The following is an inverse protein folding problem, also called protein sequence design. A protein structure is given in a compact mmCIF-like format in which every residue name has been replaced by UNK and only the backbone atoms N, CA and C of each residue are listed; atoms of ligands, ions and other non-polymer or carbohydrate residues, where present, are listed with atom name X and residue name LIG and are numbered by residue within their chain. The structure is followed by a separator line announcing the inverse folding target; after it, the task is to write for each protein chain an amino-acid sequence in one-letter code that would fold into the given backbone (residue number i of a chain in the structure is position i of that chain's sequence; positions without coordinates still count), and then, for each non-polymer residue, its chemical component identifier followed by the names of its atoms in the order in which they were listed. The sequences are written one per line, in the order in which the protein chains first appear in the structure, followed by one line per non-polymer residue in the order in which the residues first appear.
data_IF_984544198379
#
_entry.id   IF_984544198379
#
_cell.length_a   1.000
_cell.length_b   1.000
_cell.length_c   1.000
_cell.angle_alpha   90.00
_cell.angle_beta   90.00
_cell.angle_gamma   90.00
#
_symmetry.space_group_name_H-M   'P 1'
#
loop_
_entity.id
_entity.type
_entity.pdbx_description
1 polymer ?
#
# COMPACT_ATOMS: atom_id res chain seq x y z
N UNK A 1 -3.70 2.53 26.60
CA UNK A 1 -3.33 3.69 25.06
C UNK A 1 -2.68 3.34 24.21
N UNK A 2 -1.94 2.62 24.36
CA UNK A 2 -0.99 1.71 23.31
C UNK A 2 -1.97 0.81 22.68
N UNK A 3 -2.44 -0.15 23.41
CA UNK A 3 -3.32 -1.39 22.35
C UNK A 3 -4.61 -0.66 21.73
N UNK A 4 -5.34 0.19 22.21
CA UNK A 4 -6.13 0.92 21.44
C UNK A 4 -5.78 1.65 19.85
N UNK A 5 -4.57 2.36 20.00
CA UNK A 5 -3.97 2.91 19.16
C UNK A 5 -3.43 1.94 18.00
N UNK A 6 -3.05 0.89 18.78
CA UNK A 6 -2.59 -0.80 17.82
C UNK A 6 -3.76 -1.22 16.72
N UNK A 7 -4.83 -1.50 17.74
CA UNK A 7 -6.38 -1.66 17.07
C UNK A 7 -6.53 -0.98 16.15
N UNK A 8 -6.47 0.39 16.07
CA UNK A 8 -7.13 1.50 15.22
C UNK A 8 -5.94 1.45 14.22
N UNK A 9 -4.59 1.39 14.31
CA UNK A 9 -3.66 1.37 12.75
C UNK A 9 -3.90 0.08 12.20
N UNK A 10 -4.35 -0.91 12.98
CA UNK A 10 -4.47 -2.41 12.42
C UNK A 10 -5.64 -2.56 11.24
N UNK A 11 -7.40 -1.76 12.01
CA UNK A 11 -8.27 -2.21 11.12
C UNK A 11 -8.28 -1.11 10.03
N UNK A 12 -7.47 0.58 10.07
CA UNK A 12 -7.16 0.94 9.09
C UNK A 12 -6.15 0.54 8.06
N UNK A 13 -5.28 -0.24 8.25
CA UNK A 13 -4.76 -0.95 7.58
C UNK A 13 -4.80 -2.21 6.68
N UNK A 14 -5.58 -2.90 7.34
CA UNK A 14 -6.84 -3.78 6.66
C UNK A 14 -7.60 -3.13 5.37
N UNK A 15 -8.61 -1.94 6.08
CA UNK A 15 -9.37 -0.99 5.16
C UNK A 15 -8.51 -1.02 3.98
N UNK A 16 -7.41 -0.03 4.22
CA UNK A 16 -6.54 0.30 3.11
C UNK A 16 -6.19 -1.06 1.88
N UNK A 17 -5.86 -1.93 2.48
CA UNK A 17 -5.49 -3.18 1.86
C UNK A 17 -6.17 -3.62 1.10
N UNK A 18 -7.64 -3.56 1.90
CA UNK A 18 -8.81 -4.54 1.39
C UNK A 18 -9.09 -3.75 -0.07
N UNK A 19 -9.13 -2.27 -0.06
CA UNK A 19 -9.37 -1.62 -0.56
C UNK A 19 -8.82 -1.63 -1.99
N UNK A 20 -7.10 -1.77 -1.97
CA UNK A 20 -6.42 -2.04 -2.55
C UNK A 20 -6.45 -3.28 -3.58
N UNK A 21 -6.43 -4.36 -2.88
CA UNK A 21 -7.19 -5.79 -3.02
C UNK A 21 -8.31 -5.96 -3.90
N UNK A 22 -9.21 -5.31 -3.81
CA UNK A 22 -10.71 -4.87 -4.42
C UNK A 22 -10.41 -4.09 -6.04
N UNK A 23 -9.97 -3.25 -5.59
CA UNK A 23 -9.47 -2.06 -6.72
C UNK A 23 -8.46 -3.38 -7.63
N UNK A 24 -7.00 -4.04 -7.44
CA UNK A 24 -6.32 -4.05 -8.81
C UNK A 24 -6.75 -5.54 -8.80
N UNK A 25 -7.64 -6.76 -8.23
CA UNK A 25 -8.31 -7.40 -8.61
C UNK A 25 -9.07 -7.55 -9.42
N UNK A 26 -10.10 -7.10 -9.05
CA UNK A 26 -11.31 -6.93 -9.59
C UNK A 26 -11.60 -6.08 -10.79
N UNK A 27 -11.07 -4.92 -10.49
CA UNK A 27 -11.11 -3.47 -11.06
C UNK A 27 -9.46 -3.38 -12.15
N UNK A 28 -8.89 -4.99 -12.29
CA UNK A 28 -7.65 -5.25 -12.66
C UNK A 28 -7.46 -4.40 -14.39
N UNK A 29 -8.13 -4.17 -14.82
CA UNK A 29 -7.63 -3.34 -16.33
C UNK A 29 -7.81 -1.84 -16.11
N UNK A 30 -8.97 -1.60 -15.12
CA UNK A 30 -8.76 0.15 -14.95
C UNK A 30 -7.79 0.27 -14.08
N UNK A 31 -7.13 -0.19 -13.49
CA UNK A 31 -5.72 -0.06 -12.55
C UNK A 31 -5.06 -0.47 -12.82
N UNK A 32 -4.72 -1.06 -14.51
CA UNK A 32 -3.54 -1.36 -15.40
C UNK A 32 -3.52 -0.31 -15.90
N UNK A 33 -4.63 0.73 -16.53
CA UNK A 33 -4.58 1.88 -17.30
C UNK A 33 -4.45 3.42 -16.01
N UNK A 34 -4.03 2.70 -14.72
CA UNK A 34 -3.62 3.90 -14.19
C UNK A 34 -1.69 3.98 -14.46
N UNK A 35 -1.14 2.58 -14.75
CA UNK A 35 0.66 2.08 -14.56
C UNK A 35 0.66 2.21 -16.22
N UNK A 36 -0.17 2.59 -17.09
CA UNK A 36 0.00 3.05 -18.57
C UNK A 36 -0.30 4.59 -18.72
N UNK A 37 0.80 5.11 -19.63
CA UNK A 37 0.09 6.06 -20.57
C UNK A 37 -0.55 5.87 -21.69
N UNK A 38 -1.73 7.37 -21.41
CA UNK A 38 -2.82 7.07 -22.71
C UNK A 38 -2.57 6.95 -24.42
N UNK A 39 -1.50 7.47 -24.59
CA UNK A 39 -0.70 6.66 -25.85
C UNK A 39 -1.06 5.56 -26.31
N UNK A 40 -0.28 4.54 -24.71
CA UNK A 40 0.09 2.96 -25.16
C UNK A 40 -1.38 2.22 -24.91
N UNK A 41 -2.22 2.90 -24.17
CA UNK A 41 -3.70 1.41 -24.44
C UNK A 41 -3.82 0.82 -24.89
N UNK A 42 -3.60 0.86 -25.99
CA UNK A 42 -4.19 0.56 -27.23
C UNK A 42 -3.21 -0.52 -27.55
N UNK A 43 -2.01 -0.70 -27.10
CA UNK A 43 -1.18 -1.73 -26.38
C UNK A 43 -1.70 -3.14 -26.18
N UNK A 44 -1.32 -4.13 -27.36
CA UNK A 44 -1.40 -5.23 -26.96
C UNK A 44 -1.14 -5.95 -25.69
N UNK A 45 0.05 -5.17 -25.27
CA UNK A 45 0.35 -5.66 -23.66
C UNK A 45 -0.32 -5.50 -22.45
N UNK A 46 -1.37 -4.40 -22.77
CA UNK A 46 -2.34 -4.24 -21.77
C UNK A 46 -2.76 -4.86 -21.08
N UNK A 47 -3.76 -5.97 -21.99
CA UNK A 47 -4.05 -7.25 -20.88
C UNK A 47 -3.19 -7.91 -19.84
N UNK A 48 -1.80 -7.88 -20.41
CA UNK A 48 -0.78 -8.45 -19.66
C UNK A 48 -0.19 -8.03 -18.38
N UNK A 49 -0.54 -6.33 -18.71
CA UNK A 49 -0.28 -5.64 -17.39
C UNK A 49 -1.17 -5.56 -16.34
N UNK A 50 -2.90 -5.76 -16.91
CA UNK A 50 -3.88 -6.02 -15.72
C UNK A 50 -3.24 -7.43 -14.73
N UNK A 51 -3.13 -8.27 -15.85
CA UNK A 51 -2.69 -9.78 -15.52
C UNK A 51 -1.90 -9.33 -14.18
N UNK A 52 -0.45 -8.78 -14.12
CA UNK A 52 0.63 -8.53 -13.14
C UNK A 52 -0.65 -7.38 -12.01
N UNK A 53 -1.36 -6.17 -12.72
CA UNK A 53 -1.82 -5.78 -11.42
C UNK A 53 -2.68 -6.60 -10.61
N UNK A 54 -3.57 -7.82 -11.15
CA UNK A 54 -3.78 -8.86 -10.37
C UNK A 54 -3.55 -9.16 -9.65
N UNK A 55 -2.01 -9.91 -9.78
CA UNK A 55 -0.48 -10.27 -8.30
C UNK A 55 -0.98 -9.23 -7.47
N UNK A 56 -0.66 -7.85 -8.07
CA UNK A 56 -0.85 -7.19 -7.08
C UNK A 56 -1.52 -7.17 -6.12
N UNK A 57 -2.83 -6.93 -6.46
CA UNK A 57 -4.41 -6.99 -5.78
C UNK A 57 -4.27 -8.60 -4.61
N UNK A 58 -3.83 -9.67 -5.19
CA UNK A 58 -4.11 -10.65 -4.27
C UNK A 58 -2.66 -10.42 -3.05
N UNK A 59 -1.35 -9.77 -3.27
CA UNK A 59 -0.92 -9.23 -2.39
C UNK A 59 -1.05 -8.28 -1.15
N UNK A 60 -2.02 -7.16 -1.85
CA UNK A 60 -2.78 -6.64 -1.09
C UNK A 60 -3.80 -6.95 0.08
N UNK A 61 -4.37 -8.18 -0.79
CA UNK A 61 -5.82 -9.20 0.34
C UNK A 61 -4.38 -10.03 1.31
N UNK A 62 -3.68 -10.35 0.77
CA UNK A 62 -2.45 -11.00 1.98
C UNK A 62 -1.95 -10.50 2.59
N UNK A 63 -1.92 -8.76 3.00
CA UNK A 63 -1.73 -7.99 3.79
C UNK A 63 -2.95 -7.41 4.61
N UNK A 64 -3.79 -7.72 3.70
CA UNK A 64 -5.45 -6.98 4.95
C UNK A 64 -5.69 -8.48 5.58
N UNK A 65 -5.66 -9.54 5.33
CA UNK A 65 -5.75 -10.94 5.92
C UNK A 65 -4.87 -11.05 7.09
N UNK A 66 -3.56 -10.69 6.96
CA UNK A 66 -2.59 -10.28 7.86
C UNK A 66 -3.31 -8.95 8.97
N UNK A 67 -3.28 -8.44 8.65
CA UNK A 67 -4.00 -7.33 10.16
C UNK A 67 -5.19 -7.67 10.69
N UNK A 68 -6.03 -8.89 9.82
CA UNK A 68 -6.74 -9.60 10.50
C UNK A 68 -6.84 -10.73 11.04
N UNK A 69 -5.75 -10.96 11.17
CA UNK A 69 -4.90 -12.40 11.58
C UNK A 69 -4.50 -11.46 13.26
N UNK A 70 -3.83 -10.49 12.81
CA UNK A 70 -2.99 -9.90 14.28
C UNK A 70 -4.02 -8.96 14.79
N UNK A 71 -5.35 -8.83 14.54
CA UNK A 71 -6.75 -8.48 15.32
C UNK A 71 -7.50 -9.69 16.40
N UNK A 72 -7.81 -10.56 15.37
CA UNK A 72 -7.89 -11.76 15.96
C UNK A 72 -6.94 -12.26 17.21
N UNK A 73 -5.93 -12.07 16.14
CA UNK A 73 -5.07 -13.23 17.52
C UNK A 73 -4.21 -12.26 18.58
N UNK A 74 -5.00 -11.23 19.66
CA UNK A 74 -4.71 -10.19 20.53
C UNK A 74 -3.58 -10.79 21.42
N UNK A 75 -3.78 -11.78 22.15
CA UNK A 75 -3.24 -12.83 23.25
C UNK A 75 -2.16 -13.39 22.57
N UNK A 76 -1.85 -13.37 20.88
CA UNK A 76 -0.20 -14.34 20.58
C UNK A 76 0.34 -13.00 20.49
N UNK A 77 0.22 -11.94 20.34
CA UNK A 77 1.48 -10.44 20.23
C UNK A 77 1.46 -9.64 21.58
N UNK A 78 1.25 -9.87 22.69
CA UNK A 78 0.92 -9.11 23.16
C UNK A 78 2.17 -8.12 23.99
N UNK A 79 3.62 -8.45 23.96
CA UNK A 79 4.18 -7.77 24.30
C UNK A 79 4.50 -6.33 23.17
N UNK A 80 5.30 -5.02 24.18
CA UNK A 80 5.47 -4.04 23.09
C UNK A 80 6.46 -4.25 22.28
N UNK A 81 7.50 -4.95 22.40
CA UNK A 81 8.00 -5.28 20.87
C UNK A 81 7.91 -6.10 20.02
N UNK A 82 6.75 -7.31 19.90
CA UNK A 82 6.05 -7.90 19.22
C UNK A 82 5.27 -7.07 18.13
N UNK A 83 4.40 -5.67 19.34
CA UNK A 83 3.77 -5.11 18.26
C UNK A 83 4.23 -3.91 17.54
N UNK A 84 5.49 -3.86 17.98
CA UNK A 84 6.45 -2.91 17.41
C UNK A 84 6.93 -3.73 16.07
N UNK A 85 7.87 -4.64 15.86
CA UNK A 85 8.10 -5.55 15.00
C UNK A 85 7.02 -5.91 13.64
N UNK A 86 6.10 -6.10 14.09
CA UNK A 86 4.67 -6.09 13.27
C UNK A 86 4.65 -4.98 12.40
N UNK A 87 4.11 -3.66 13.22
CA UNK A 87 4.37 -2.03 13.22
C UNK A 87 5.21 -1.84 11.80
N UNK A 88 6.65 -2.26 12.17
CA UNK A 88 7.69 -2.28 11.44
C UNK A 88 7.84 -2.91 10.20
N UNK A 89 7.23 -3.68 10.27
CA UNK A 89 6.72 -4.57 8.68
C UNK A 89 5.78 -4.09 8.12
N UNK A 90 5.10 -3.65 8.49
CA UNK A 90 3.77 -2.69 7.75
C UNK A 90 3.65 -1.03 7.23
N UNK A 91 4.72 -0.50 8.12
CA UNK A 91 5.45 0.95 7.94
C UNK A 91 6.43 0.27 6.23
N UNK A 92 6.96 -0.66 6.25
CA UNK A 92 8.04 -0.91 5.54
C UNK A 92 7.20 -1.17 3.93
N UNK A 93 5.77 -2.27 4.26
CA UNK A 93 5.18 -2.32 2.90
C UNK A 93 4.49 -1.10 2.08
N UNK A 94 4.00 0.29 3.09
CA UNK A 94 3.84 1.13 2.59
C UNK A 94 4.61 2.17 2.18
N UNK A 95 5.81 2.27 3.10
CA UNK A 95 7.54 2.51 2.74
C UNK A 95 7.60 2.72 0.82
N UNK A 96 7.36 1.01 0.54
CA UNK A 96 7.94 0.45 -0.41
C UNK A 96 7.35 0.98 -1.43
N UNK A 97 5.50 1.01 -1.31
CA UNK A 97 4.60 1.24 -2.34
C UNK A 97 4.43 3.26 -2.52
N UNK A 98 5.36 3.51 -1.15
CA UNK A 98 5.31 5.44 -1.37
C UNK A 98 6.63 5.73 -2.25
N UNK A 99 7.84 4.38 -2.28
CA UNK A 99 8.66 4.93 -2.61
C UNK A 99 9.09 4.77 -4.48
N UNK A 100 8.19 4.01 -4.92
CA UNK A 100 8.31 3.43 -6.28
C UNK A 100 7.55 4.66 -6.63
N UNK A 101 6.19 5.18 -6.53
CA UNK A 101 5.51 6.48 -6.75
C UNK A 101 6.38 7.68 -6.54
N UNK A 102 6.83 7.56 -5.69
CA UNK A 102 8.37 9.28 -5.05
C UNK A 102 9.40 9.24 -6.43
N UNK A 103 9.54 8.05 -7.02
CA UNK A 103 10.99 7.12 -7.75
C UNK A 103 10.23 7.81 -9.61
N UNK A 104 8.81 7.58 -9.37
CA UNK A 104 8.19 7.82 -10.66
C UNK A 104 7.82 9.84 -10.41
N UNK A 105 7.80 10.24 -9.52
CA UNK A 105 7.72 11.88 -9.41
C UNK A 105 8.63 12.37 -9.77
N UNK A 106 9.93 11.91 -9.37
CA UNK A 106 11.34 12.13 -9.43
C UNK A 106 11.97 12.32 -11.21
N UNK A 107 11.22 11.28 -11.68
CA UNK A 107 11.83 11.35 -13.42
C UNK A 107 10.56 12.22 -14.07
N UNK A 108 9.29 12.24 -13.34
CA UNK A 108 8.72 13.12 -14.26
C UNK A 108 9.04 14.42 -14.30
N UNK A 109 9.61 15.10 -12.93
CA UNK A 109 10.18 16.16 -12.94
C UNK A 109 11.41 16.63 -13.32
N UNK A 110 12.17 15.53 -13.89
CA UNK A 110 13.09 15.44 -14.81
C UNK A 110 13.46 15.40 -16.19
N UNK A 111 11.62 15.62 -17.02
CA UNK A 111 11.37 15.39 -18.38
C UNK A 111 11.42 14.04 -18.50
N UNK A 112 11.55 12.95 -17.67
CA UNK A 112 12.40 11.12 -18.30
C UNK A 112 10.71 10.75 -18.45
N UNK A 113 10.83 9.91 -19.11
CA UNK A 113 9.43 9.27 -19.88
C UNK A 113 9.25 8.36 -18.29
N UNK A 114 8.32 8.75 -17.20
CA UNK A 114 8.23 8.21 -16.88
C UNK A 114 6.54 7.44 -16.81
N UNK A 115 6.69 5.66 -16.29
CA UNK A 115 5.81 5.08 -16.50
C UNK A 115 3.82 5.91 -16.28
N UNK A 116 3.92 6.51 -14.95
CA UNK A 116 2.68 6.90 -14.75
C UNK A 116 2.78 8.14 -14.34
N UNK A 117 1.55 8.91 -14.26
CA UNK A 117 1.57 10.05 -13.52
C UNK A 117 0.99 9.73 -12.23
N UNK A 118 1.60 10.18 -11.00
CA UNK A 118 1.44 10.12 -10.16
C UNK A 118 0.65 10.92 -9.01
N UNK A 119 1.01 12.64 -9.63
CA UNK A 119 0.35 13.21 -8.97
C UNK A 119 -1.16 13.87 -9.08
N UNK A 120 -1.98 12.73 -9.94
CA UNK A 120 -2.98 13.03 -10.55
C UNK A 120 -3.93 11.82 -10.66
N UNK A 121 -4.87 12.04 -10.54
CA UNK A 121 -5.78 11.06 -10.35
C UNK A 121 -5.92 10.33 -9.05
N UNK A 122 -6.77 8.77 -9.22
CA UNK A 122 -6.66 7.77 -8.04
C UNK A 122 -5.20 7.86 -7.72
N UNK A 123 -4.01 7.87 -8.41
CA UNK A 123 -2.58 7.62 -7.78
C UNK A 123 -1.91 8.50 -7.09
N UNK A 124 -3.18 9.70 -6.95
CA UNK A 124 -2.14 10.83 -5.97
C UNK A 124 -3.07 10.19 -4.58
N UNK A 125 -3.97 9.86 -4.57
CA UNK A 125 -4.69 8.94 -3.28
C UNK A 125 -4.09 8.24 -2.84
N UNK A 126 -3.43 7.20 -3.64
CA UNK A 126 -2.94 6.36 -3.68
C UNK A 126 -1.06 6.42 -2.95
N UNK A 127 -0.24 7.57 -3.22
CA UNK A 127 0.72 7.76 -2.79
C UNK A 127 0.81 8.78 -1.28
N UNK A 128 -0.32 9.42 -1.29
CA UNK A 128 -0.68 10.15 0.13
C UNK A 128 -1.02 9.45 1.25
N UNK A 129 -2.08 8.53 0.92
CA UNK A 129 -2.16 7.23 1.96
C UNK A 129 -0.97 6.56 2.26
N UNK A 130 -0.63 6.21 1.29
CA UNK A 130 0.72 4.84 1.60
C UNK A 130 1.72 5.85 2.73
N UNK A 131 2.03 6.93 2.32
CA UNK A 131 2.83 7.78 3.09
C UNK A 131 2.49 7.98 4.48
N UNK A 132 1.04 8.39 4.59
CA UNK A 132 0.27 8.63 5.89
C UNK A 132 0.62 6.98 6.32
N UNK A 133 0.23 6.37 6.07
CA UNK A 133 0.21 4.63 6.84
C UNK A 133 2.11 4.51 7.11
N UNK A 134 2.62 4.51 6.14
CA UNK A 134 4.54 4.32 6.77
C UNK A 134 4.32 5.36 7.57
N UNK A 135 4.64 6.36 7.51
CA UNK A 135 4.65 7.39 9.12
C UNK A 135 3.70 7.06 10.15
N UNK A 136 2.67 6.48 10.06
CA UNK A 136 1.71 6.03 11.50
C UNK A 136 2.44 4.95 11.80
N UNK A 137 2.70 4.31 11.19
CA UNK A 137 3.02 2.92 11.69
C UNK A 137 4.59 2.68 12.51
N UNK A 138 5.13 3.67 11.41
CA UNK A 138 6.88 3.69 11.81
C UNK A 138 6.81 4.77 13.27
N UNK A 139 6.06 5.68 13.27
CA UNK A 139 5.76 6.38 14.60
C UNK A 139 5.28 5.69 15.86
N UNK A 140 4.30 5.02 15.44
CA UNK A 140 3.60 3.76 16.72
C UNK A 140 5.28 3.16 17.02
N UNK A 141 5.60 2.33 16.14
CA UNK A 141 7.42 1.65 16.59
C UNK A 141 8.02 2.46 17.33
N UNK A 142 8.37 3.76 16.90
CA UNK A 142 9.23 4.63 18.22
C UNK A 142 8.44 4.95 19.30
N UNK A 143 7.01 5.25 19.69
CA UNK A 143 6.44 5.39 20.47
C UNK A 143 6.14 4.09 21.77
N UNK A 144 6.27 2.74 20.81
CA UNK A 144 6.10 1.71 21.83
C UNK A 144 7.29 0.99 22.28
N UNK A 145 8.16 1.84 21.57
CA UNK A 145 10.22 1.36 21.98
C UNK A 145 10.74 2.33 22.99
N UNK A 146 10.20 3.66 22.70
CA UNK A 146 10.92 4.68 23.65
C UNK A 146 9.92 4.65 24.86
#
# INVERSE_FOLDING_TARGET
MQSTVWTGLLLLNAAWFALGARFFCLDSLRAARLLVAKTDRASPLLPAIAGAVRFLGAMNLAWMVFCLVLLAGHGLFETPAQRASMAAVLALVHAGQFAVNAHMVGQHRRGQPGSWVVLRGPMRLIFFVDLAFAVADAAFVVWVLG
#
